data_IF_957018200314
#
_entry.id   IF_957018200314
#
_cell.length_a   1.000
_cell.length_b   1.000
_cell.length_c   1.000
_cell.angle_alpha   90.00
_cell.angle_beta   90.00
_cell.angle_gamma   90.00
#
_symmetry.space_group_name_H-M   'P 1'
#
loop_
_entity.id
_entity.type
_entity.pdbx_description
1 polymer ?
#
# COMPACT_ATOMS: atom_id res chain seq x y z
N UNK A 1 -20.63 -58.23 -12.74
CA UNK A 1 -18.92 -57.71 -12.46
C UNK A 1 -19.04 -56.73 -12.58
N UNK A 2 -19.20 -55.50 -11.13
CA UNK A 2 -19.24 -54.58 -11.44
C UNK A 2 -17.52 -53.70 -10.94
N UNK A 3 -16.62 -53.18 -11.67
CA UNK A 3 -15.54 -52.60 -11.52
C UNK A 3 -15.30 -52.21 -10.02
N UNK A 4 -14.47 -52.03 -9.50
CA UNK A 4 -14.37 -51.01 -8.44
C UNK A 4 -13.53 -49.79 -8.08
N UNK A 5 -13.26 -49.96 -9.39
CA UNK A 5 -12.04 -48.78 -9.55
C UNK A 5 -12.91 -47.20 -10.11
N UNK A 6 -13.99 -47.21 -10.62
CA UNK A 6 -14.81 -46.22 -11.13
C UNK A 6 -14.66 -45.07 -10.01
N UNK A 7 -15.27 -45.01 -8.87
CA UNK A 7 -15.99 -44.33 -7.58
C UNK A 7 -14.59 -43.51 -7.16
N UNK A 8 -13.10 -43.83 -7.00
CA UNK A 8 -12.20 -43.61 -6.48
C UNK A 8 -11.70 -42.40 -7.76
N UNK A 9 -11.20 -42.65 -8.59
CA UNK A 9 -11.09 -42.02 -9.26
C UNK A 9 -11.57 -40.81 -9.49
N UNK A 10 -12.97 -40.95 -9.62
CA UNK A 10 -13.98 -39.64 -9.86
C UNK A 10 -13.67 -39.09 -8.36
N UNK A 11 -13.89 -39.14 -7.61
CA UNK A 11 -13.83 -38.50 -6.25
C UNK A 11 -12.73 -37.43 -5.65
N UNK A 12 -11.27 -38.32 -6.23
CA UNK A 12 -10.01 -37.95 -6.06
C UNK A 12 -9.76 -36.48 -7.14
N UNK A 13 -10.89 -36.95 -8.26
CA UNK A 13 -10.60 -35.63 -9.45
C UNK A 13 -11.59 -34.66 -9.33
N UNK A 14 -12.70 -34.81 -8.72
CA UNK A 14 -13.34 -33.79 -7.98
C UNK A 14 -12.74 -33.18 -6.55
N UNK A 15 -11.88 -33.90 -5.53
CA UNK A 15 -11.88 -33.12 -4.94
C UNK A 15 -10.54 -32.24 -4.84
N UNK A 16 -9.32 -32.47 -5.91
CA UNK A 16 -8.46 -32.04 -6.78
C UNK A 16 -9.05 -30.70 -7.52
N UNK A 17 -9.60 -30.87 -7.96
CA UNK A 17 -10.33 -29.35 -9.13
C UNK A 17 -11.05 -28.48 -8.12
N UNK A 18 -11.70 -29.09 -7.11
CA UNK A 18 -12.09 -27.91 -5.91
C UNK A 18 -10.92 -27.23 -5.25
N UNK A 19 -10.07 -28.08 -4.53
CA UNK A 19 -9.01 -27.47 -4.59
C UNK A 19 -7.87 -26.64 -4.71
N UNK A 20 -7.75 -27.04 -6.01
CA UNK A 20 -7.22 -25.75 -7.03
C UNK A 20 -8.13 -24.59 -7.14
N UNK A 21 -9.44 -24.70 -7.83
CA UNK A 21 -10.17 -23.32 -7.24
C UNK A 21 -10.37 -23.19 -6.06
N UNK A 22 -10.26 -23.27 -5.05
CA UNK A 22 -10.14 -22.63 -3.69
C UNK A 22 -8.84 -21.95 -3.94
N UNK A 23 -7.49 -22.29 -4.08
CA UNK A 23 -6.40 -21.95 -4.17
C UNK A 23 -6.30 -20.85 -4.89
N UNK A 24 -6.86 -20.54 -6.44
CA UNK A 24 -6.89 -19.58 -6.98
C UNK A 24 -8.02 -18.47 -6.28
N UNK A 25 -8.95 -18.77 -5.65
CA UNK A 25 -9.64 -17.84 -5.08
C UNK A 25 -8.99 -16.98 -4.07
N UNK A 26 -8.50 -18.01 -2.72
CA UNK A 26 -7.37 -17.31 -1.88
C UNK A 26 -6.51 -16.65 -2.20
N UNK A 27 -5.46 -16.58 -3.46
CA UNK A 27 -4.68 -16.02 -4.05
C UNK A 27 -5.07 -14.61 -4.54
N UNK A 28 -6.18 -14.25 -5.40
CA UNK A 28 -6.75 -13.32 -5.39
C UNK A 28 -7.80 -12.51 -4.47
N UNK A 29 -7.54 -13.60 -3.61
CA UNK A 29 -7.95 -12.11 -2.24
C UNK A 29 -6.68 -11.69 -1.39
N UNK A 30 -5.36 -12.38 -1.85
CA UNK A 30 -4.36 -12.06 -1.20
C UNK A 30 -4.24 -10.52 -1.43
N UNK A 31 -3.96 -10.12 -2.29
CA UNK A 31 -3.54 -8.29 -2.92
C UNK A 31 -4.36 -7.50 -2.22
N UNK A 32 -3.35 -6.81 -1.54
CA UNK A 32 -3.64 -5.60 -0.61
C UNK A 32 -3.07 -4.49 -1.47
N UNK A 33 -2.41 -4.25 -1.93
CA UNK A 33 -2.27 -3.55 -3.36
C UNK A 33 -1.05 -4.15 -4.73
N UNK A 34 -1.73 -3.25 -4.97
CA UNK A 34 -1.62 -3.35 -6.89
C UNK A 34 -0.49 -2.50 -7.26
N UNK A 35 0.23 -3.45 -8.57
CA UNK A 35 0.97 -2.10 -8.88
C UNK A 35 0.51 -0.65 -9.71
N UNK A 36 0.57 0.44 -9.57
CA UNK A 36 0.43 1.79 -9.70
C UNK A 36 -0.71 2.48 -8.43
N UNK A 37 -0.91 1.38 -7.91
CA UNK A 37 -1.69 1.67 -6.04
C UNK A 37 -1.44 3.04 -5.58
N UNK A 38 -1.69 3.53 -5.14
CA UNK A 38 -1.81 4.96 -4.15
C UNK A 38 -0.84 4.39 -3.08
N UNK A 39 0.24 4.86 -2.48
CA UNK A 39 1.12 4.28 -1.37
C UNK A 39 0.42 5.56 -0.18
N UNK A 40 -0.15 4.85 1.11
CA UNK A 40 -0.08 5.78 2.08
C UNK A 40 0.81 6.71 2.30
N UNK A 41 0.85 7.86 2.46
CA UNK A 41 2.11 8.38 2.79
C UNK A 41 1.14 10.17 3.63
N UNK A 42 1.90 10.04 4.48
CA UNK A 42 2.15 11.42 5.20
C UNK A 42 2.86 12.25 5.64
N UNK A 43 2.79 13.65 5.69
CA UNK A 43 4.03 14.37 5.76
C UNK A 43 3.42 15.47 6.88
N UNK A 44 4.88 15.98 7.89
CA UNK A 44 4.91 16.83 8.57
C UNK A 44 5.87 17.59 8.66
N UNK A 45 5.58 19.17 8.85
CA UNK A 45 6.91 20.09 9.07
C UNK A 45 7.02 20.55 10.04
N UNK A 46 8.59 20.46 10.55
CA UNK A 46 9.21 21.15 12.03
C UNK A 46 9.52 22.32 11.56
N UNK A 47 9.43 23.45 11.86
CA UNK A 47 10.06 25.17 12.03
C UNK A 47 10.45 25.87 13.37
N UNK A 48 11.36 26.07 13.66
CA UNK A 48 11.15 27.36 15.18
C UNK A 48 10.98 26.13 16.23
N UNK A 49 11.28 25.07 16.41
CA UNK A 49 10.74 23.85 17.49
C UNK A 49 9.31 24.20 17.30
N UNK A 50 8.38 24.66 16.11
CA UNK A 50 7.11 24.58 16.22
C UNK A 50 6.51 22.95 15.09
N UNK A 51 5.54 22.26 15.31
CA UNK A 51 5.34 21.20 14.61
C UNK A 51 4.29 21.59 14.02
N UNK A 52 3.84 21.45 12.58
CA UNK A 52 2.64 21.04 11.80
C UNK A 52 1.76 19.64 12.94
N UNK A 53 0.79 19.60 12.18
CA UNK A 53 0.24 18.03 11.94
C UNK A 53 0.53 17.14 11.31
N UNK A 54 0.22 16.06 11.33
CA UNK A 54 0.69 15.49 10.03
C UNK A 54 -0.73 15.82 8.33
N UNK A 55 -0.67 15.60 7.63
CA UNK A 55 -1.34 16.17 6.45
C UNK A 55 -0.90 14.94 5.23
N UNK A 56 -1.93 14.24 5.09
CA UNK A 56 -1.81 12.96 3.97
C UNK A 56 -1.12 13.70 2.40
N UNK A 57 -0.67 12.71 2.30
CA UNK A 57 -0.60 13.12 0.73
C UNK A 57 -1.61 12.74 -0.28
N UNK A 58 -2.24 13.11 -0.76
CA UNK A 58 -3.45 12.66 -1.56
C UNK A 58 -3.09 12.99 -3.41
N UNK A 59 -3.55 12.26 -3.88
CA UNK A 59 -4.05 12.24 -5.23
C UNK A 59 -2.09 12.05 -6.05
N UNK A 60 -1.90 13.48 -6.90
CA UNK A 60 -0.50 13.33 -7.47
C UNK A 60 0.96 13.90 -6.33
N UNK A 61 0.23 13.74 -5.48
CA UNK A 61 1.39 14.30 -4.27
C UNK A 61 1.67 13.03 -3.07
N UNK A 62 0.94 12.00 -3.87
CA UNK A 62 1.33 10.55 -3.07
C UNK A 62 1.58 9.56 -4.08
N UNK A 63 3.09 9.05 -3.62
CA UNK A 63 3.39 7.74 -4.08
C UNK A 63 2.78 7.17 -5.11
N UNK A 64 3.28 6.27 -5.72
CA UNK A 64 2.80 5.20 -6.60
C UNK A 64 3.69 3.91 -6.31
N UNK A 65 2.67 2.43 -6.01
CA UNK A 65 3.49 1.25 -5.26
C UNK A 65 4.01 0.61 -7.00
N UNK A 66 5.70 0.24 -6.90
CA UNK A 66 6.08 -0.49 -8.17
C UNK A 66 6.47 0.83 -9.77
N UNK A 67 5.81 2.14 -9.59
CA UNK A 67 6.47 3.15 -10.24
C UNK A 67 7.54 3.59 -9.51
N UNK A 68 8.83 4.08 -10.45
CA UNK A 68 9.72 5.33 -10.16
C UNK A 68 9.02 6.80 -10.68
N UNK A 69 9.06 7.34 -9.73
CA UNK A 69 8.01 8.70 -9.70
C UNK A 69 8.88 10.01 -9.44
N UNK A 70 8.46 10.90 -9.42
CA UNK A 70 8.73 12.08 -8.75
C UNK A 70 7.94 12.84 -8.66
N UNK A 71 7.15 13.13 -7.55
CA UNK A 71 6.41 13.49 -6.78
C UNK A 71 6.67 14.91 -6.23
N UNK A 72 5.91 15.54 -6.40
CA UNK A 72 5.94 17.15 -5.65
C UNK A 72 5.13 17.22 -4.39
N UNK A 73 5.96 17.60 -3.26
CA UNK A 73 5.20 17.25 -1.81
C UNK A 73 5.06 19.34 -1.12
N UNK A 74 3.94 19.24 -1.20
CA UNK A 74 2.98 20.32 -0.56
C UNK A 74 3.95 21.36 0.86
N UNK A 75 4.97 22.05 0.71
CA UNK A 75 6.29 22.67 2.20
C UNK A 75 5.51 23.85 2.19
N UNK A 76 4.40 24.17 3.40
CA UNK A 76 4.12 25.43 3.59
C UNK A 76 5.15 26.31 3.94
N UNK A 77 4.97 27.32 3.26
CA UNK A 77 6.01 28.35 3.59
C UNK A 77 6.04 29.25 5.50
N UNK A 78 7.29 28.84 6.13
CA UNK A 78 7.56 29.31 7.44
C UNK A 78 6.61 30.85 7.68
N UNK A 79 5.73 31.18 8.24
CA UNK A 79 4.64 32.63 8.24
C UNK A 79 5.77 33.31 9.41
N UNK A 80 6.90 33.05 10.29
CA UNK A 80 7.59 33.35 11.28
C UNK A 80 9.07 34.05 10.77
N UNK A 81 8.98 34.54 10.99
CA UNK A 81 10.09 35.76 10.58
C UNK A 81 11.57 35.32 9.63
N UNK A 82 11.89 36.46 9.00
CA UNK A 82 13.27 35.81 8.04
C UNK A 82 14.27 35.66 8.41
N UNK A 83 14.84 36.15 9.37
CA UNK A 83 15.80 36.65 10.07
C UNK A 83 16.62 35.76 10.78
N UNK A 84 16.07 34.45 10.86
CA UNK A 84 17.01 33.52 11.29
C UNK A 84 17.08 32.00 10.72
N UNK A 85 18.36 32.12 10.66
CA UNK A 85 19.08 30.89 9.77
C UNK A 85 18.58 29.35 10.43
N UNK A 86 17.33 29.43 10.79
CA UNK A 86 16.60 27.92 11.48
C UNK A 86 15.79 27.17 10.05
N UNK A 87 16.33 25.91 10.24
CA UNK A 87 16.10 24.63 9.23
C UNK A 87 15.04 24.42 9.75
N UNK A 88 14.20 23.89 8.08
CA UNK A 88 13.09 23.62 7.89
C UNK A 88 13.41 22.15 8.24
N UNK A 89 12.53 21.38 9.27
CA UNK A 89 12.71 19.77 8.98
C UNK A 89 11.32 19.30 8.36
N UNK A 90 11.33 18.29 7.45
CA UNK A 90 10.47 17.61 6.81
C UNK A 90 10.40 16.32 7.31
N UNK A 91 9.53 15.14 8.17
CA UNK A 91 9.50 13.63 8.26
C UNK A 91 7.49 13.36 7.66
N UNK A 92 8.74 12.05 7.12
CA UNK A 92 7.39 10.93 6.06
C UNK A 92 7.10 9.71 6.77
N UNK A 93 5.51 9.92 6.92
CA UNK A 93 5.58 8.75 7.16
C UNK A 93 4.53 8.22 6.09
N UNK A 94 4.91 6.39 6.22
CA UNK A 94 4.04 5.83 5.01
C UNK A 94 4.03 3.94 5.98
N UNK A 95 2.55 4.56 6.80
CA UNK A 95 2.18 3.66 6.81
C UNK A 95 1.12 2.48 6.12
N UNK A 96 2.25 1.46 5.92
CA UNK A 96 1.55 0.49 5.45
C UNK A 96 0.21 -0.04 6.25
N UNK A 97 -1.35 -0.13 5.60
CA UNK A 97 -2.15 -0.43 6.13
C UNK A 97 -2.19 -1.49 7.34
N UNK A 98 -2.76 -1.44 8.10
CA UNK A 98 -3.90 -2.22 8.84
C UNK A 98 -4.63 -2.94 7.82
#
# INVERSE_FOLDING_TARGET
MIMPGFKSVFLKTVTFRSLVLCACICSAACRKYSEGDFVPAARRGQFHQTRTQWHDLLGRHCPRLGWDQLVAVPIPQPKAFLDTKDTYKISFAFDGCA
#
